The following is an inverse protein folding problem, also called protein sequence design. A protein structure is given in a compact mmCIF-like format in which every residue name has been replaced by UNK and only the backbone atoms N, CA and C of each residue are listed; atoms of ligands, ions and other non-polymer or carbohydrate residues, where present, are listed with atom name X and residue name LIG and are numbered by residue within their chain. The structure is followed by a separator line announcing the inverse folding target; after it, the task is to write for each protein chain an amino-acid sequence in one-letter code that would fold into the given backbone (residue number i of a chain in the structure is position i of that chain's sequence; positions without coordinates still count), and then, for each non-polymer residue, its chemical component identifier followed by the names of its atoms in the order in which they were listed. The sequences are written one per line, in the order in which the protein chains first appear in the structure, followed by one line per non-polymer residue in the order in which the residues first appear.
data_IF_192908275242
#
_entry.id   IF_192908275242
#
_cell.length_a   1.000
_cell.length_b   1.000
_cell.length_c   1.000
_cell.angle_alpha   90.00
_cell.angle_beta   90.00
_cell.angle_gamma   90.00
#
_symmetry.space_group_name_H-M   'P 1'
#
loop_
_entity.id
_entity.type
_entity.pdbx_description
1 polymer ?
#
# COMPACT_ATOMS: atom_id res chain seq x y z
N UNK A 1 -3.89 1.43 2.67
CA UNK A 1 -3.29 0.25 3.77
C UNK A 1 -1.93 0.98 4.77
N UNK A 2 -1.93 2.00 5.37
CA UNK A 2 -1.16 2.44 6.46
C UNK A 2 -1.25 2.43 7.64
N UNK A 3 -2.15 2.15 8.11
CA UNK A 3 -2.05 1.12 9.41
C UNK A 3 -1.54 -0.26 9.67
N UNK A 4 -1.77 -0.53 8.60
CA UNK A 4 -1.44 -2.29 8.90
C UNK A 4 0.18 -2.71 8.50
N UNK A 5 1.17 -1.09 8.18
CA UNK A 5 2.53 -1.50 7.98
C UNK A 5 2.95 -1.04 9.35
N UNK A 6 2.55 -0.03 10.16
CA UNK A 6 2.99 0.50 11.64
C UNK A 6 3.04 -0.79 12.21
N UNK A 7 2.04 -1.66 12.42
CA UNK A 7 1.85 -2.93 13.49
C UNK A 7 2.43 -4.11 13.28
N UNK A 8 2.80 -4.42 11.68
CA UNK A 8 3.08 -5.63 11.17
C UNK A 8 3.64 -5.62 9.87
N UNK A 9 5.15 -5.15 9.80
CA UNK A 9 5.51 -4.55 8.95
C UNK A 9 5.86 -6.17 7.89
N UNK A 10 6.33 -7.06 8.39
CA UNK A 10 6.75 -8.09 7.74
C UNK A 10 5.92 -8.94 7.08
N UNK A 11 4.39 -8.77 7.55
CA UNK A 11 3.21 -9.69 6.94
C UNK A 11 3.07 -8.66 5.89
N UNK A 12 2.79 -7.32 5.68
CA UNK A 12 2.41 -6.86 4.32
C UNK A 12 3.45 -6.79 3.16
N UNK A 13 4.64 -7.15 3.58
CA UNK A 13 5.80 -7.38 2.57
C UNK A 13 5.12 -8.73 2.06
N UNK A 14 4.93 -9.97 2.57
CA UNK A 14 4.27 -11.28 2.35
C UNK A 14 3.28 -11.23 0.99
N UNK A 15 2.09 -10.51 1.79
CA UNK A 15 1.44 -10.32 0.94
C UNK A 15 1.28 -9.79 -0.57
N UNK A 16 2.63 -9.12 -1.21
CA UNK A 16 2.83 -8.87 -2.64
C UNK A 16 3.44 -10.67 -3.13
N UNK A 17 3.36 -11.66 -2.73
CA UNK A 17 4.12 -12.86 -3.02
C UNK A 17 2.52 -13.39 -3.42
N UNK A 18 1.52 -13.10 -3.02
CA UNK A 18 0.20 -13.42 -3.65
C UNK A 18 0.14 -13.24 -5.09
N UNK A 19 -0.12 -12.53 -5.30
CA UNK A 19 -0.08 -11.56 -6.68
C UNK A 19 0.66 -12.72 -7.72
N UNK A 20 -0.47 -13.66 -8.46
CA UNK A 20 -0.23 -14.70 -9.21
C UNK A 20 0.69 -13.99 -10.64
N UNK A 21 -0.15 -13.24 -11.33
CA UNK A 21 0.27 -12.37 -12.60
C UNK A 21 1.23 -11.58 -12.66
N UNK A 22 1.88 -11.32 -11.71
CA UNK A 22 3.22 -9.82 -11.77
C UNK A 22 4.44 -11.27 -11.94
N UNK A 23 4.43 -12.25 -11.71
CA UNK A 23 5.46 -13.37 -11.68
C UNK A 23 4.99 -14.29 -12.81
N UNK A 24 3.90 -14.38 -13.57
CA UNK A 24 3.90 -15.25 -14.47
C UNK A 24 4.38 -13.85 -15.88
N UNK A 25 4.19 -12.94 -15.63
CA UNK A 25 4.69 -12.12 -16.72
C UNK A 25 6.07 -11.84 -16.08
N UNK A 26 6.95 -12.07 -15.16
CA UNK A 26 7.76 -12.13 -14.81
C UNK A 26 8.90 -13.45 -15.92
N UNK A 27 8.55 -14.65 -15.40
CA UNK A 27 8.56 -15.57 -16.47
C UNK A 27 8.36 -15.65 -17.90
N UNK A 28 7.15 -14.69 -18.33
CA UNK A 28 7.25 -14.73 -19.56
C UNK A 28 8.08 -14.13 -20.30
N UNK A 29 8.80 -13.15 -19.64
CA UNK A 29 9.70 -11.82 -19.98
C UNK A 29 10.97 -12.81 -19.89
N UNK A 30 11.16 -13.59 -18.75
CA UNK A 30 12.50 -14.26 -18.96
C UNK A 30 12.48 -14.89 -20.13
N UNK A 31 11.56 -16.08 -19.83
CA UNK A 31 11.45 -17.10 -21.27
C UNK A 31 11.52 -16.44 -22.92
N UNK A 32 11.37 -15.36 -22.92
CA UNK A 32 11.95 -14.50 -24.13
C UNK A 32 12.96 -14.14 -24.28
N UNK A 33 13.61 -13.81 -23.55
CA UNK A 33 14.88 -12.99 -22.97
C UNK A 33 15.98 -13.66 -22.96
N UNK A 34 15.69 -15.72 -22.63
CA UNK A 34 16.31 -16.61 -22.59
C UNK A 34 16.31 -17.66 -23.52
N UNK A 35 15.43 -17.83 -24.27
CA UNK A 35 15.44 -17.99 -25.15
C UNK A 35 14.19 -19.49 -25.05
N UNK A 36 14.10 -19.76 -24.14
CA UNK A 36 13.33 -20.26 -23.28
C UNK A 36 11.52 -20.48 -23.32
N UNK A 37 11.04 -19.85 -24.08
CA UNK A 37 9.79 -19.67 -24.47
C UNK A 37 8.95 -20.62 -23.86
N UNK A 38 8.99 -21.34 -24.02
CA UNK A 38 8.34 -22.88 -23.99
C UNK A 38 8.01 -22.67 -22.49
N UNK A 39 8.85 -22.26 -21.57
CA UNK A 39 8.76 -22.47 -19.84
C UNK A 39 8.33 -20.46 -19.49
N UNK A 40 8.75 -19.63 -20.28
CA UNK A 40 7.98 -18.54 -19.70
C UNK A 40 6.58 -18.36 -19.98
N UNK A 41 6.10 -19.08 -21.57
CA UNK A 41 4.70 -19.03 -21.63
C UNK A 41 4.07 -20.32 -20.71
N UNK A 42 4.18 -21.27 -20.32
CA UNK A 42 3.75 -22.41 -19.29
C UNK A 42 3.57 -21.66 -17.46
N UNK A 43 4.78 -20.74 -17.61
CA UNK A 43 4.31 -19.81 -16.31
C UNK A 43 3.75 -18.98 -16.10
N UNK A 44 3.51 -18.39 -17.72
CA UNK A 44 2.64 -17.57 -17.68
C UNK A 44 0.95 -18.17 -17.69
N UNK A 45 0.81 -19.28 -18.85
CA UNK A 45 -0.13 -19.86 -18.26
C UNK A 45 -0.66 -20.38 -17.15
N UNK A 46 0.01 -20.70 -16.54
CA UNK A 46 -0.08 -21.44 -15.09
C UNK A 46 -0.54 -20.26 -13.74
N UNK A 47 -0.32 -18.90 -14.19
CA UNK A 47 -0.36 -17.83 -13.40
C UNK A 47 -1.96 -17.42 -13.69
N UNK A 48 -2.35 -17.33 -15.06
CA UNK A 48 -3.03 -16.84 -15.48
C UNK A 48 -4.39 -17.95 -15.32
N UNK A 49 -4.13 -19.07 -15.61
CA UNK A 49 -5.09 -19.97 -15.15
C UNK A 49 -5.68 -20.62 -13.67
N UNK A 50 -4.56 -20.14 -13.27
CA UNK A 50 -5.11 -20.13 -11.57
C UNK A 50 -5.74 -19.12 -11.13
N UNK A 51 -5.73 -18.06 -11.66
CA UNK A 51 -6.80 -16.80 -11.29
C UNK A 51 -8.17 -17.05 -11.92
N UNK A 52 -7.71 -17.05 -12.99
CA UNK A 52 -9.38 -17.88 -14.19
C UNK A 52 -10.13 -18.84 -13.30
N UNK A 53 -9.30 -20.02 -13.03
CA UNK A 53 -10.11 -20.86 -12.13
C UNK A 53 -10.52 -20.49 -11.17
N UNK A 54 -10.12 -19.91 -9.77
CA UNK A 54 -10.26 -19.30 -8.80
C UNK A 54 -11.82 -18.34 -8.91
N UNK A 55 -11.50 -17.45 -10.29
CA UNK A 55 -12.46 -16.57 -10.61
C UNK A 55 -14.02 -17.68 -11.03
N UNK A 56 -13.93 -18.54 -11.57
CA UNK A 56 -14.62 -19.32 -11.97
C UNK A 56 -15.09 -20.20 -10.62
N UNK A 57 -14.41 -20.96 -9.71
CA UNK A 57 -14.51 -21.97 -8.74
C UNK A 57 -15.65 -20.73 -7.96
N UNK A 58 -15.09 -19.51 -7.54
CA UNK A 58 -15.85 -18.65 -6.57
C UNK A 58 -17.24 -18.16 -7.40
N UNK A 59 -16.67 -17.74 -8.40
CA UNK A 59 -17.79 -16.38 -8.92
C UNK A 59 -19.37 -17.71 -9.22
N UNK A 60 -18.62 -19.20 -10.03
CA UNK A 60 -19.78 -19.71 -10.83
C UNK A 60 -20.21 -20.86 -9.54
N UNK A 61 -19.49 -21.34 -8.93
CA UNK A 61 -19.82 -22.35 -7.95
C UNK A 61 -20.16 -22.08 -6.77
N UNK A 62 -19.93 -21.03 -6.29
CA UNK A 62 -20.02 -20.91 -4.95
C UNK A 62 -21.14 -19.47 -5.22
N UNK A 63 -21.14 -18.43 -5.44
CA UNK A 63 -21.53 -17.73 -6.02
C UNK A 63 -23.01 -17.73 -6.54
N UNK A 64 -23.15 -18.73 -7.85
CA UNK A 64 -23.85 -19.25 -8.57
C UNK A 64 -23.94 -17.92 -9.57
N UNK A 65 -22.90 -17.24 -10.18
CA UNK A 65 -23.48 -16.23 -11.27
C UNK A 65 -23.15 -16.73 -12.30
N UNK A 66 -23.96 -16.73 -13.03
CA UNK A 66 -22.82 -16.99 -15.07
C UNK A 66 -22.38 -16.03 -15.53
N UNK A 67 -21.90 -14.71 -15.27
CA UNK A 67 -21.55 -13.72 -15.65
C UNK A 67 -20.00 -14.11 -14.88
N UNK A 68 -20.18 -14.39 -14.00
CA UNK A 68 -18.33 -15.10 -13.69
C UNK A 68 -17.73 -15.44 -14.84
N UNK A 69 -18.48 -16.62 -15.31
CA UNK A 69 -17.85 -17.11 -16.72
C UNK A 69 -17.66 -16.05 -18.10
N UNK A 70 -18.07 -15.10 -17.91
CA UNK A 70 -17.94 -14.15 -18.70
C UNK A 70 -16.98 -12.84 -18.60
N UNK A 71 -16.83 -12.48 -17.19
CA UNK A 71 -15.94 -11.85 -16.55
C UNK A 71 -14.78 -12.19 -15.81
N UNK A 72 -13.97 -13.52 -16.08
CA UNK A 72 -13.12 -14.39 -15.73
C UNK A 72 -11.96 -13.64 -16.33
N UNK A 73 -11.80 -13.15 -17.35
CA UNK A 73 -10.54 -12.32 -17.99
C UNK A 73 -9.98 -11.10 -16.83
N UNK A 74 -10.96 -10.58 -15.84
CA UNK A 74 -10.80 -9.36 -15.30
C UNK A 74 -10.31 -9.59 -14.10
N UNK A 75 -10.63 -10.67 -13.81
CA UNK A 75 -9.34 -11.37 -12.15
C UNK A 75 -7.94 -10.86 -12.50
N UNK A 76 -7.53 -11.64 -13.39
CA UNK A 76 -5.98 -11.87 -14.25
C UNK A 76 -5.36 -9.75 -13.42
N UNK A 77 -6.60 -9.36 -14.77
CA UNK A 77 -6.16 -7.63 -14.87
C UNK A 77 -6.30 -6.80 -13.25
N UNK A 78 -7.40 -7.40 -12.46
CA UNK A 78 -7.32 -7.54 -10.95
C UNK A 78 -6.38 -7.42 -10.09
N UNK A 79 -5.49 -8.53 -10.44
CA UNK A 79 -4.25 -9.16 -9.60
C UNK A 79 -3.53 -8.11 -9.96
N UNK A 80 -2.71 -8.10 -11.07
CA UNK A 80 -2.26 -6.50 -11.96
C UNK A 80 -2.41 -5.00 -11.07
N UNK A 81 -3.75 -4.57 -10.76
CA UNK A 81 -4.28 -3.35 -10.39
C UNK A 81 -3.78 -3.56 -8.79
N UNK A 82 -4.06 -4.63 -8.29
CA UNK A 82 -3.86 -4.97 -7.08
C UNK A 82 -2.51 -5.20 -6.49
N UNK A 83 -1.39 -5.55 -7.09
CA UNK A 83 -0.04 -5.24 -7.37
C UNK A 83 0.78 -4.10 -7.42
N UNK A 84 -0.09 -3.35 -8.10
CA UNK A 84 0.40 -2.13 -8.74
C UNK A 84 0.07 -0.86 -7.29
N UNK A 85 -1.11 -1.29 -6.80
CA UNK A 85 -1.33 -0.56 -5.18
C UNK A 85 -0.54 -0.99 -4.55
N UNK A 86 -0.41 -2.32 -4.38
CA UNK A 86 0.44 -2.95 -2.91
C UNK A 86 1.50 -2.07 -3.15
N UNK A 87 2.36 -2.08 -4.68
CA UNK A 87 3.76 -1.23 -4.72
C UNK A 87 4.06 0.08 -4.12
N UNK A 88 2.77 0.93 -4.48
CA UNK A 88 2.55 1.91 -4.41
C UNK A 88 2.45 2.50 -2.92
N UNK A 89 1.96 1.34 -2.14
CA UNK A 89 1.97 1.88 -1.06
C UNK A 89 3.28 1.59 0.00
N UNK A 90 4.34 1.14 -0.55
CA UNK A 90 5.90 1.56 -0.39
C UNK A 90 6.50 3.16 -0.65
N UNK A 91 6.16 3.23 -1.76
CA UNK A 91 6.44 4.35 -1.97
C UNK A 91 5.91 5.52 -1.69
N UNK A 92 4.71 5.81 -1.29
CA UNK A 92 4.35 6.77 -0.25
C UNK A 92 4.68 6.44 0.86
N UNK A 93 5.78 7.53 1.45
CA UNK A 93 6.16 7.47 2.80
C UNK A 93 5.15 8.90 3.68
N UNK A 94 4.77 9.87 2.94
CA UNK A 94 4.37 11.43 3.22
C UNK A 94 2.57 11.10 3.51
N UNK A 95 2.15 11.48 4.04
CA UNK A 95 0.40 11.10 4.43
C UNK A 95 0.01 12.65 4.50
N UNK A 96 -0.82 13.29 3.37
CA UNK A 96 -1.04 14.64 4.19
C UNK A 96 -3.01 14.56 4.88
N UNK A 97 -2.95 14.56 6.08
CA UNK A 97 -4.49 14.90 6.64
C UNK A 97 -4.90 16.13 6.90
N UNK A 98 -5.94 16.47 6.71
CA UNK A 98 -6.60 17.76 7.17
C UNK A 98 -5.45 19.19 6.73
N UNK A 99 -4.99 19.05 5.65
CA UNK A 99 -4.09 20.33 5.38
C UNK A 99 -2.47 19.85 6.13
N UNK A 100 -2.40 19.05 7.34
CA UNK A 100 -1.13 19.15 7.99
C UNK A 100 -0.29 17.82 7.41
N UNK A 101 0.83 18.16 7.24
CA UNK A 101 1.73 17.30 6.94
C UNK A 101 2.46 16.10 7.99
N UNK A 102 2.19 15.24 8.04
CA UNK A 102 2.44 14.36 8.80
C UNK A 102 3.85 13.11 8.45
N UNK A 103 4.98 13.62 9.09
CA UNK A 103 6.26 12.80 8.78
C UNK A 103 6.21 11.49 9.73
N UNK A 104 6.65 10.22 8.95
CA UNK A 104 6.48 9.35 9.83
C UNK A 104 8.21 9.15 10.80
N UNK A 105 8.52 9.21 11.55
CA UNK A 105 9.97 9.27 12.02
C UNK A 105 9.98 7.81 12.04
N UNK A 106 11.44 7.12 11.92
CA UNK A 106 11.83 5.64 12.56
C UNK A 106 11.78 5.12 13.71
N UNK A 107 10.56 5.13 14.64
CA UNK A 107 10.51 4.76 16.01
C UNK A 107 8.85 4.82 16.15
N UNK A 108 8.02 4.67 15.38
CA UNK A 108 6.50 4.70 15.93
C UNK A 108 6.00 5.50 16.01
N UNK A 109 6.51 6.88 16.23
CA UNK A 109 5.75 8.17 16.51
C UNK A 109 5.00 8.86 15.09
N UNK A 110 3.92 9.60 15.06
CA UNK A 110 3.19 10.04 14.34
C UNK A 110 3.25 11.32 14.64
N UNK A 111 4.51 12.56 14.27
CA UNK A 111 4.35 13.59 15.21
C UNK A 111 4.12 14.75 14.07
N UNK A 112 2.95 15.75 14.19
CA UNK A 112 2.79 16.55 13.81
C UNK A 112 3.56 17.58 13.24
N UNK A 113 3.84 18.13 12.66
CA UNK A 113 4.86 19.08 12.27
C UNK A 113 4.59 20.21 13.12
N UNK A 114 3.16 20.75 13.48
CA UNK A 114 2.91 21.74 14.21
C UNK A 114 3.33 22.13 15.58
N UNK A 115 3.78 20.57 16.11
CA UNK A 115 4.10 20.55 17.80
C UNK A 115 5.74 21.20 17.66
N UNK A 116 6.59 20.53 16.92
CA UNK A 116 7.87 21.03 16.36
C UNK A 116 8.42 22.60 16.61
N UNK A 117 7.31 22.92 16.14
CA UNK A 117 7.14 24.37 15.86
C UNK A 117 7.01 25.22 17.29
N UNK A 118 6.02 24.36 18.12
CA UNK A 118 6.22 24.86 19.38
C UNK A 118 7.62 24.08 20.61
N UNK A 119 7.69 23.21 20.29
CA UNK A 119 8.90 22.99 21.03
C UNK A 119 10.29 23.86 20.49
N UNK A 120 10.32 24.43 19.78
CA UNK A 120 11.82 25.04 19.12
C UNK A 120 11.69 27.09 19.63
N UNK A 121 10.21 27.01 20.18
CA UNK A 121 9.76 28.15 20.84
C UNK A 121 10.29 28.75 21.80
N UNK A 122 11.53 28.88 22.22
CA UNK A 122 12.13 29.39 23.78
C UNK A 122 10.60 30.26 24.21
N UNK A 123 9.91 29.64 25.31
CA UNK A 123 9.00 30.36 25.91
C UNK A 123 9.53 32.51 26.61
N UNK A 124 8.56 32.85 26.15
CA UNK A 124 8.80 34.41 25.95
C UNK A 124 8.96 34.69 27.24
N UNK A 125 10.53 34.77 28.08
CA UNK A 125 10.75 35.15 29.53
C UNK A 125 9.34 36.15 30.30
N UNK A 126 8.45 35.44 30.57
CA UNK A 126 7.37 36.46 31.81
C UNK A 126 8.54 37.82 32.17
N UNK A 127 8.21 38.70 31.30
CA UNK A 127 8.92 39.77 31.96
C UNK A 127 7.93 40.75 33.05
N UNK A 128 8.50 40.64 34.56
CA UNK A 128 7.74 40.40 35.33
C UNK A 128 6.66 42.13 35.25
N UNK A 129 5.66 42.18 36.11
CA UNK A 129 4.81 42.90 36.23
C UNK A 129 5.05 44.17 37.02
N UNK A 130 5.21 45.24 36.55
CA UNK A 130 5.53 46.67 36.97
C UNK A 130 4.03 47.61 37.24
N UNK A 131 3.69 47.85 38.73
CA UNK A 131 3.41 48.52 39.18
C UNK A 131 2.63 49.69 38.44
N UNK A 132 1.48 49.77 39.16
CA UNK A 132 0.53 50.69 38.57
C UNK A 132 -0.51 50.78 40.31
N UNK A 133 0.53 51.95 40.70
CA UNK A 133 -0.59 52.67 41.39
C UNK A 133 -1.75 53.20 41.56
N UNK A 134 -2.67 52.39 42.60
CA UNK A 134 -3.58 53.17 42.96
C UNK A 134 -4.24 52.89 44.62
N UNK A 135 -3.98 54.30 45.20
CA UNK A 135 -4.39 54.81 46.49
C UNK A 135 -4.47 55.74 46.69
N UNK A 136 -6.28 56.35 46.95
CA UNK A 136 -6.87 57.68 47.35
C UNK A 136 -8.03 57.21 48.45
#
# INVERSE_FOLDING_TARGET
MQSTRYSRPSGHVGTGLTYAMPFGLLGLFTGLTTAHNLLGFGLFAAAYLNRVIQSIVVGWKVIGDKRALRFCWLYPARDLLGFVVWAASFMKRDFTWGGENYHFERGGRIVPESRLADEIQPEPASTGDGEKVFTT
#
